data_IF_278929080153
#
_entry.id   IF_278929080153
#
_cell.length_a   1.000
_cell.length_b   1.000
_cell.length_c   1.000
_cell.angle_alpha   90.00
_cell.angle_beta   90.00
_cell.angle_gamma   90.00
#
_symmetry.space_group_name_H-M   'P 1'
#
loop_
_entity.id
_entity.type
_entity.pdbx_description
1 polymer ?
#
# COMPACT_ATOMS: atom_id res chain seq x y z
N UNK A 1 4.35 15.39 7.63
CA UNK A 1 3.30 14.85 7.26
C UNK A 1 2.56 16.30 6.47
N UNK A 2 1.78 15.83 5.70
CA UNK A 2 1.19 17.69 5.33
C UNK A 2 -0.61 16.74 5.61
N UNK A 3 -1.68 17.58 5.55
CA UNK A 3 -2.90 17.25 5.92
C UNK A 3 -3.43 17.10 4.28
N UNK A 4 -4.65 15.95 4.26
CA UNK A 4 -5.40 15.72 3.51
C UNK A 4 -6.46 16.96 3.04
N UNK A 5 -6.29 17.43 1.54
CA UNK A 5 -7.01 17.91 1.32
C UNK A 5 -8.40 17.21 0.26
N UNK A 6 -8.74 18.38 -0.22
CA UNK A 6 -10.57 17.36 -1.18
C UNK A 6 -9.62 16.83 -2.18
N UNK A 7 -8.69 17.33 -2.87
CA UNK A 7 -8.36 16.69 -4.02
C UNK A 7 -7.24 15.25 -3.52
N UNK A 8 -6.92 15.32 -1.92
CA UNK A 8 -6.31 13.53 -1.86
C UNK A 8 -7.59 13.36 -1.19
N UNK A 9 -8.52 13.33 -0.56
CA UNK A 9 -9.65 12.60 -0.47
C UNK A 9 -10.10 12.25 -2.01
N UNK A 10 -10.30 12.87 -2.66
CA UNK A 10 -10.71 12.26 -4.09
C UNK A 10 -10.02 11.26 -4.66
N UNK A 11 -8.34 11.43 -4.49
CA UNK A 11 -8.10 10.40 -5.00
C UNK A 11 -7.47 9.18 -4.39
N UNK A 12 -7.97 9.04 -2.88
CA UNK A 12 -8.24 7.89 -2.38
C UNK A 12 -9.16 7.14 -2.26
N UNK A 13 -10.60 8.30 -3.26
CA UNK A 13 -11.66 7.58 -3.54
C UNK A 13 -11.56 6.33 -4.91
N UNK A 14 -11.09 7.30 -5.68
CA UNK A 14 -10.52 6.70 -6.61
C UNK A 14 -9.85 5.19 -6.88
N UNK A 15 -9.10 5.80 -6.22
CA UNK A 15 -8.21 4.61 -5.81
C UNK A 15 -8.63 2.99 -5.05
N UNK A 16 -9.38 3.23 -3.79
CA UNK A 16 -10.64 2.44 -2.90
C UNK A 16 -11.58 2.00 -4.14
N UNK A 17 -12.32 2.52 -5.05
CA UNK A 17 -13.16 2.43 -5.85
C UNK A 17 -12.43 0.80 -6.66
N UNK A 18 -11.07 1.86 -7.69
CA UNK A 18 -10.68 0.75 -8.25
C UNK A 18 -9.94 -0.69 -7.93
N UNK A 19 -9.60 -0.52 -6.50
CA UNK A 19 -9.50 -1.87 -5.99
C UNK A 19 -10.25 -2.41 -6.02
N UNK A 20 -11.68 -1.95 -5.33
CA UNK A 20 -12.90 -2.97 -5.59
C UNK A 20 -13.17 -3.60 -7.02
N UNK A 21 -13.36 -2.56 -7.72
CA UNK A 21 -13.52 -3.13 -8.84
C UNK A 21 -12.60 -4.47 -8.93
N UNK A 22 -11.45 -4.10 -9.12
CA UNK A 22 -10.37 -5.38 -9.60
C UNK A 22 -11.31 -6.86 -9.01
N UNK A 23 -12.05 -6.77 -8.39
CA UNK A 23 -12.50 -8.40 -8.29
C UNK A 23 -13.28 -8.93 -9.22
N UNK A 24 -13.99 -8.00 -9.63
CA UNK A 24 -14.56 -8.43 -10.75
C UNK A 24 -13.96 -8.59 -11.90
N UNK A 25 -13.32 -7.37 -12.43
CA UNK A 25 -12.79 -7.15 -13.03
C UNK A 25 -11.11 -7.76 -13.75
N UNK A 26 -10.46 -8.10 -12.81
CA UNK A 26 -9.28 -8.82 -13.14
C UNK A 26 -9.45 -10.10 -12.65
N UNK A 27 -8.36 -10.77 -13.26
CA UNK A 27 -8.44 -12.83 -12.98
C UNK A 27 -7.74 -12.70 -12.61
N UNK A 28 -6.56 -11.80 -12.00
CA UNK A 28 -5.41 -12.13 -10.75
C UNK A 28 -5.69 -11.87 -9.26
N UNK A 29 -5.46 -12.77 -8.46
CA UNK A 29 -5.05 -12.77 -6.86
C UNK A 29 -5.14 -11.22 -6.81
N UNK A 30 -5.68 -10.93 -5.76
CA UNK A 30 -5.89 -8.95 -5.14
C UNK A 30 -4.25 -8.78 -4.62
N UNK A 31 -3.49 -9.92 -4.25
CA UNK A 31 -2.13 -9.59 -4.21
C UNK A 31 -1.56 -9.34 -4.84
N UNK A 32 -1.51 -9.38 -6.27
CA UNK A 32 -0.70 -9.87 -7.46
C UNK A 32 -1.31 -8.01 -8.18
N UNK A 33 -2.15 -8.25 -8.03
CA UNK A 33 -3.43 -6.68 -8.62
C UNK A 33 -2.42 -5.83 -7.96
N UNK A 34 -2.78 -5.61 -6.76
CA UNK A 34 -2.07 -4.71 -5.77
C UNK A 34 -0.86 -4.46 -5.91
N UNK A 35 -0.07 -5.39 -5.90
CA UNK A 35 1.78 -5.33 -6.46
C UNK A 35 1.61 -4.53 -8.00
N UNK A 36 0.96 -5.34 -8.75
CA UNK A 36 1.12 -4.63 -10.03
C UNK A 36 0.61 -3.03 -10.25
N UNK A 37 -0.44 -2.48 -9.01
CA UNK A 37 -0.85 -1.11 -9.39
C UNK A 37 0.40 -0.64 -8.72
N UNK A 38 0.71 -0.69 -7.59
CA UNK A 38 1.67 -0.01 -6.71
C UNK A 38 3.03 0.56 -7.69
N UNK A 39 2.80 -0.30 -8.26
CA UNK A 39 4.42 -0.35 -9.42
C UNK A 39 3.92 0.32 -10.92
N UNK A 40 2.97 0.63 -11.31
CA UNK A 40 2.00 0.68 -12.42
C UNK A 40 2.64 2.15 -12.69
N UNK A 41 3.12 2.79 -14.03
CA UNK A 41 2.50 4.39 -14.75
C UNK A 41 1.72 4.55 -14.05
N UNK A 42 0.51 4.17 -14.34
CA UNK A 42 -0.65 4.52 -13.13
C UNK A 42 -0.74 5.41 -11.93
N UNK A 43 0.28 4.18 -11.18
CA UNK A 43 0.13 4.86 -10.05
C UNK A 43 1.13 5.86 -9.87
N UNK A 44 2.21 6.19 -10.61
CA UNK A 44 3.07 7.46 -11.01
C UNK A 44 2.33 8.48 -10.93
N UNK A 45 1.13 8.52 -11.79
CA UNK A 45 0.32 9.43 -11.99
C UNK A 45 -0.74 10.05 -11.07
N UNK A 46 -1.12 9.27 -10.28
CA UNK A 46 -1.87 9.11 -9.34
C UNK A 46 -0.75 10.04 -7.73
N UNK A 47 0.02 9.59 -7.81
CA UNK A 47 1.47 9.98 -7.00
C UNK A 47 1.50 11.94 -7.49
N UNK A 48 1.86 12.45 -8.33
CA UNK A 48 1.98 13.69 -9.06
C UNK A 48 0.50 14.18 -9.13
N UNK A 49 -0.38 13.77 -8.81
CA UNK A 49 -1.77 13.97 -9.28
C UNK A 49 -2.21 15.06 -10.52
N UNK A 50 -1.30 13.95 -11.74
CA UNK A 50 -1.43 14.44 -12.97
C UNK A 50 -3.04 14.15 -13.21
N UNK A 51 -3.11 13.18 -12.30
CA UNK A 51 -5.22 12.80 -12.86
C UNK A 51 -5.72 13.35 -12.39
N UNK A 52 -5.68 14.87 -11.81
CA UNK A 52 -6.97 15.07 -11.14
C UNK A 52 -7.17 16.20 -12.52
N UNK A 53 -6.72 16.24 -13.40
CA UNK A 53 -6.71 17.52 -14.44
C UNK A 53 -7.82 16.73 -15.41
N UNK A 54 -7.72 15.23 -15.26
CA UNK A 54 -8.58 14.44 -16.74
C UNK A 54 -9.49 13.51 -15.68
N UNK A 55 -10.72 13.32 -16.49
CA UNK A 55 -11.81 12.87 -16.03
C UNK A 55 -11.57 10.83 -16.46
N UNK A 56 -10.75 10.56 -15.71
CA UNK A 56 -9.99 9.22 -15.35
C UNK A 56 -10.94 8.86 -14.16
N UNK A 57 -11.41 7.34 -14.90
CA UNK A 57 -12.51 6.55 -13.64
C UNK A 57 -11.83 4.94 -13.70
N UNK A 58 -12.54 4.75 -12.14
CA UNK A 58 -11.34 3.47 -11.68
C UNK A 58 -11.32 2.30 -12.99
N UNK A 59 -12.47 1.99 -13.64
CA UNK A 59 -12.66 1.25 -15.07
C UNK A 59 -11.36 1.57 -16.38
N UNK A 60 -10.99 2.91 -16.47
CA UNK A 60 -10.03 3.18 -17.04
C UNK A 60 -8.71 2.95 -16.53
N UNK A 61 -8.53 2.77 -15.29
CA UNK A 61 -7.61 2.61 -14.67
C UNK A 61 -6.85 1.38 -14.70
N UNK A 62 -8.03 0.68 -14.42
CA UNK A 62 -8.13 -1.18 -14.65
C UNK A 62 -7.20 -1.42 -15.71
N UNK A 63 -8.16 -1.12 -17.00
CA UNK A 63 -7.92 -0.91 -18.19
C UNK A 63 -6.30 -0.58 -18.40
N UNK A 64 -5.48 0.21 -18.17
CA UNK A 64 -4.02 0.62 -18.24
C UNK A 64 -3.35 -0.46 -17.45
N UNK A 65 -3.52 -0.87 -16.32
CA UNK A 65 -3.21 -1.92 -16.05
C UNK A 65 -2.86 -3.23 -16.59
N UNK A 66 -4.09 -2.92 -17.32
CA UNK A 66 -3.97 -4.72 -18.06
C UNK A 66 -3.20 -4.32 -19.47
N UNK A 67 -3.20 -2.99 -20.29
CA UNK A 67 -2.24 -2.85 -21.24
C UNK A 67 -0.78 -3.24 -20.63
N UNK A 68 -0.60 -2.20 -19.67
CA UNK A 68 0.88 -2.49 -18.69
C UNK A 68 1.61 -3.75 -18.46
N UNK A 69 0.76 -4.60 -18.14
CA UNK A 69 1.05 -6.61 -17.59
C UNK A 69 0.72 -6.89 -18.49
N UNK A 70 -0.72 -7.01 -19.00
CA UNK A 70 -1.36 -8.03 -19.72
C UNK A 70 -2.31 -8.72 -19.01
N UNK A 71 -3.01 -9.35 -19.59
CA UNK A 71 -4.27 -10.03 -19.25
C UNK A 71 -3.80 -11.19 -18.46
N UNK A 72 -3.81 -11.51 -17.17
CA UNK A 72 -3.21 -12.96 -16.61
C UNK A 72 -4.29 -13.70 -15.50
N UNK A 73 -4.30 -14.58 -15.36
CA UNK A 73 -4.76 -15.23 -13.96
C UNK A 73 -4.36 -16.25 -12.78
N UNK A 74 -2.97 -15.08 -12.82
CA UNK A 74 -2.31 -15.65 -11.75
C UNK A 74 -2.94 -15.48 -10.07
N UNK A 75 -2.20 -16.11 -9.88
CA UNK A 75 -2.91 -16.57 -8.20
C UNK A 75 -4.96 -17.07 -8.50
N UNK A 76 -5.25 -17.04 -7.20
CA UNK A 76 -6.47 -17.06 -7.00
C UNK A 76 -7.31 -16.78 -5.76
N UNK A 77 -6.45 -16.05 -4.67
CA UNK A 77 -7.17 -15.59 -3.54
C UNK A 77 -7.23 -14.48 -3.61
N UNK A 78 -9.03 -14.17 -3.33
CA UNK A 78 -9.55 -12.64 -3.44
C UNK A 78 -9.87 -12.17 -2.76
N UNK A 79 -9.66 -10.86 -1.85
CA UNK A 79 -9.59 -10.21 -0.64
C UNK A 79 -11.25 -9.75 -0.48
N UNK A 80 -12.04 -9.50 0.44
CA UNK A 80 -13.45 -9.08 -0.03
C UNK A 80 -13.33 -7.62 -0.18
N UNK A 81 -14.92 -7.23 -0.47
CA UNK A 81 -14.78 -5.46 -1.46
C UNK A 81 -14.09 -4.57 -0.24
N UNK A 82 -14.97 -5.17 1.09
CA UNK A 82 -14.47 -4.00 2.28
C UNK A 82 -12.90 -4.26 2.45
N UNK A 83 -12.49 -5.04 2.46
CA UNK A 83 -11.00 -5.11 2.61
C UNK A 83 -10.32 -4.88 1.82
N UNK A 84 -10.63 -4.58 0.59
CA UNK A 84 -9.64 -4.16 -0.44
C UNK A 84 -9.75 -2.85 -0.89
N UNK A 85 -11.27 -2.62 -0.58
CA UNK A 85 -11.28 -0.61 -0.81
C UNK A 85 -10.94 -0.35 0.58
N UNK A 86 -10.58 -0.80 1.67
CA UNK A 86 -10.31 -0.02 2.60
C UNK A 86 -8.21 -0.02 2.22
N UNK A 87 -7.44 -1.25 2.08
CA UNK A 87 -6.48 -1.46 1.64
C UNK A 87 -5.99 -0.01 0.26
N UNK A 88 -7.04 -0.26 -0.50
CA UNK A 88 -6.75 1.09 -1.91
C UNK A 88 -6.97 2.37 -0.98
N UNK A 89 -7.85 2.51 -0.08
CA UNK A 89 -7.75 4.15 0.78
C UNK A 89 -7.16 4.29 1.47
N UNK A 90 -6.31 3.45 2.12
CA UNK A 90 -5.42 3.46 3.13
C UNK A 90 -3.87 3.69 2.64
N UNK A 91 -3.41 3.40 1.41
CA UNK A 91 -2.74 3.12 0.69
C UNK A 91 -2.36 4.84 0.33
N UNK A 92 -3.49 5.13 -0.55
CA UNK A 92 -3.09 6.41 -1.42
C UNK A 92 -3.37 7.49 -0.05
N UNK A 93 -3.86 7.13 0.98
CA UNK A 93 -3.90 8.47 2.28
C UNK A 93 -2.33 8.63 2.56
N UNK A 94 -1.58 7.29 2.80
CA UNK A 94 -0.65 7.43 2.81
C UNK A 94 0.66 7.76 2.10
N UNK A 95 0.23 7.52 0.71
CA UNK A 95 1.36 7.76 0.15
C UNK A 95 1.24 9.65 -0.16
N UNK A 96 -0.05 10.12 0.18
CA UNK A 96 -0.21 11.93 -0.18
C UNK A 96 0.28 12.27 1.21
N UNK A 97 -0.45 11.84 2.21
CA UNK A 97 -0.43 12.63 3.53
C UNK A 97 1.24 12.50 3.67
N UNK A 98 1.82 11.98 3.58
CA UNK A 98 4.01 11.61 3.80
C UNK A 98 4.61 11.51 2.46
N UNK A 99 3.80 11.91 1.06
CA UNK A 99 4.49 12.35 0.37
C UNK A 99 5.62 11.64 -0.26
N UNK A 100 5.22 10.21 0.27
CA UNK A 100 5.87 9.15 -0.86
C UNK A 100 5.62 8.66 -1.99
N UNK A 101 6.21 7.42 -2.30
CA UNK A 101 5.35 6.91 -3.72
C UNK A 101 4.85 5.91 -3.65
N UNK A 102 3.84 5.17 -4.39
CA UNK A 102 3.39 3.90 -4.54
C UNK A 102 4.77 2.89 -3.53
N UNK A 103 5.24 2.87 -4.91
CA UNK A 103 6.02 1.95 -4.74
C UNK A 103 6.98 1.93 -3.32
N UNK A 104 7.05 2.78 -3.05
CA UNK A 104 7.66 3.01 -1.81
C UNK A 104 6.61 2.92 -0.13
N UNK A 105 5.61 3.35 -0.47
CA UNK A 105 4.60 2.86 0.38
C UNK A 105 4.45 1.25 0.41
N UNK A 106 4.45 0.59 -0.80
CA UNK A 106 3.84 -0.63 -0.93
C UNK A 106 5.34 -1.32 -0.76
N UNK A 107 6.37 -1.44 -0.15
CA UNK A 107 7.76 -1.79 0.50
C UNK A 107 7.69 -1.57 1.97
N UNK A 108 6.74 -0.26 2.49
CA UNK A 108 7.05 -0.24 3.70
C UNK A 108 5.80 -1.63 4.49
N UNK A 109 4.67 -1.53 3.90
CA UNK A 109 3.29 -2.40 4.73
C UNK A 109 2.93 -3.01 3.05
N UNK A 110 2.85 -4.27 3.39
CA UNK A 110 2.28 -5.29 1.67
C UNK A 110 0.87 -5.20 2.49
N UNK A 111 -0.02 -5.89 0.64
CA UNK A 111 -1.25 -5.95 1.50
C UNK A 111 -1.49 -7.13 2.14
N UNK A 112 -0.80 -7.78 2.58
CA UNK A 112 -1.14 -9.04 3.78
C UNK A 112 -1.08 -8.31 4.65
N UNK A 113 -0.27 -7.82 5.08
CA UNK A 113 0.33 -7.15 6.22
C UNK A 113 -1.63 -5.97 6.53
N UNK A 114 -1.37 -5.35 5.61
CA UNK A 114 -3.18 -4.46 5.78
C UNK A 114 -4.43 -5.38 6.00
N UNK A 115 -4.38 -6.52 4.99
CA UNK A 115 -5.44 -7.13 4.98
C UNK A 115 -6.13 -7.49 6.55
N UNK A 116 -4.60 -7.97 7.22
CA UNK A 116 -4.65 -8.71 8.74
C UNK A 116 -5.05 -6.96 9.64
N UNK A 117 -4.74 -6.08 9.63
CA UNK A 117 -4.79 -4.78 9.84
C UNK A 117 -6.39 -4.02 9.75
N UNK A 118 -6.72 -5.25 8.73
CA UNK A 118 -8.38 -4.28 8.70
C UNK A 118 -9.74 -4.42 9.66
N UNK A 119 -9.55 -5.36 10.14
CA UNK A 119 -10.48 -5.89 11.68
C UNK A 119 -10.70 -4.22 12.22
N UNK A 120 -9.17 -4.43 12.73
CA UNK A 120 -8.91 -3.39 14.14
C UNK A 120 -8.79 -2.03 13.47
N UNK A 121 -8.33 -1.61 12.04
CA UNK A 121 -8.20 -0.29 11.90
C UNK A 121 -8.94 -0.21 11.37
N UNK A 122 -10.12 -0.49 10.32
CA UNK A 122 -11.05 0.12 9.65
C UNK A 122 -11.95 1.17 9.91
N UNK A 123 -11.95 0.97 11.16
CA UNK A 123 -13.05 1.97 11.61
C UNK A 123 -12.23 3.30 12.63
N UNK A 124 -10.77 3.70 12.25
CA UNK A 124 -9.90 4.20 12.69
C UNK A 124 -9.68 5.46 11.64
N UNK A 125 -9.56 6.72 12.41
CA UNK A 125 -9.11 7.59 11.36
C UNK A 125 -7.93 7.45 10.58
N UNK A 126 -7.92 7.75 9.09
CA UNK A 126 -6.86 7.32 8.24
C UNK A 126 -5.06 7.55 8.76
N UNK A 127 -5.06 8.91 9.59
CA UNK A 127 -4.15 9.35 10.46
C UNK A 127 -3.63 8.06 11.43
N UNK A 128 -4.66 7.94 12.18
CA UNK A 128 -4.34 7.06 13.33
C UNK A 128 -4.03 5.35 12.65
N UNK A 129 -4.70 5.27 12.10
CA UNK A 129 -4.36 3.98 11.09
C UNK A 129 -2.69 3.96 10.89
N UNK A 130 -2.39 5.19 10.26
CA UNK A 130 -0.83 4.91 9.41
C UNK A 130 0.27 5.00 10.70
N UNK A 131 -0.16 6.10 11.60
CA UNK A 131 0.89 6.48 12.70
C UNK A 131 1.19 5.04 13.56
N UNK A 132 0.25 4.01 13.33
CA UNK A 132 0.10 2.78 14.26
C UNK A 132 0.85 1.76 13.39
N UNK A 133 0.76 1.62 12.13
CA UNK A 133 1.49 0.73 11.33
C UNK A 133 3.05 1.67 11.16
N UNK A 134 3.28 2.75 10.99
CA UNK A 134 4.81 3.16 11.28
C UNK A 134 5.34 2.61 12.48
N UNK A 135 4.39 2.79 13.74
CA UNK A 135 4.80 2.61 15.10
C UNK A 135 5.34 1.63 15.35
N UNK A 136 4.71 0.00 14.58
CA UNK A 136 4.94 -1.11 14.63
C UNK A 136 5.97 -1.24 13.74
N UNK A 137 5.93 -0.76 13.13
CA UNK A 137 7.51 -0.77 11.96
C UNK A 137 8.56 -0.63 12.94
N UNK A 138 8.56 0.72 13.13
CA UNK A 138 9.59 1.14 14.17
C UNK A 138 10.22 -0.01 15.24
N UNK A 139 8.93 -0.33 15.94
CA UNK A 139 9.41 -1.01 17.18
C UNK A 139 10.61 -2.11 16.50
N UNK A 140 9.94 -2.69 15.54
CA UNK A 140 10.61 -4.16 14.50
C UNK A 140 11.65 -3.97 14.30
N UNK A 141 12.05 -2.48 13.91
CA UNK A 141 13.32 -2.01 13.45
C UNK A 141 14.71 -2.15 14.65
N UNK A 142 13.74 -1.42 15.69
CA UNK A 142 14.88 -0.95 16.34
C UNK A 142 15.47 -1.99 17.61
N UNK A 143 14.22 -3.30 17.49
CA UNK A 143 14.60 -4.37 18.03
C UNK A 143 15.53 -5.00 17.26
N UNK A 144 15.39 -5.31 16.08
CA UNK A 144 16.59 -5.74 14.74
C UNK A 144 17.77 -5.50 15.33
N UNK A 145 18.14 -3.59 15.23
CA UNK A 145 18.98 -3.13 15.68
C UNK A 145 20.19 -3.68 17.09
N UNK A 146 19.07 -3.90 17.92
CA UNK A 146 19.68 -4.28 19.18
C UNK A 146 19.58 -5.66 19.25
N UNK A 147 19.60 -6.34 18.44
CA UNK A 147 19.71 -7.89 18.46
C UNK A 147 21.22 -8.14 17.49
N UNK A 148 21.37 -7.57 16.55
CA UNK A 148 22.84 -6.92 15.40
C UNK A 148 23.43 -6.79 16.42
N UNK A 149 23.39 -5.19 16.92
CA UNK A 149 24.35 -4.86 18.17
C UNK A 149 25.39 -5.92 19.31
N UNK A 150 23.91 -6.68 19.87
CA UNK A 150 24.25 -7.87 20.91
C UNK A 150 25.42 -8.82 20.26
N UNK A 151 24.67 -9.21 19.29
CA UNK A 151 25.37 -10.41 18.49
C UNK A 151 26.55 -9.66 18.42
N UNK A 152 27.07 -8.65 17.88
CA UNK A 152 28.42 -7.77 17.17
C UNK A 152 29.05 -8.05 18.17
N UNK A 153 28.80 -7.82 20.40
CA UNK A 153 29.77 -7.81 21.29
C UNK A 153 29.93 -9.43 21.51
N UNK A 154 29.04 -10.07 21.03
CA UNK A 154 29.45 -11.28 21.64
C UNK A 154 30.81 -11.76 20.76
N UNK A 155 30.47 -11.73 19.59
CA UNK A 155 31.42 -11.94 17.98
C UNK A 155 33.05 -11.37 18.61
N UNK A 156 32.59 -10.14 19.06
CA UNK A 156 34.10 -9.44 19.45
C UNK A 156 34.65 -10.16 21.15
N UNK A 157 33.69 -10.69 21.50
CA UNK A 157 34.23 -10.99 22.74
C UNK A 157 35.13 -12.55 22.82
N UNK A 158 34.21 -13.27 21.55
CA UNK A 158 34.71 -14.50 21.09
C UNK A 158 35.92 -14.60 20.78
N UNK A 159 36.53 -13.38 20.20
CA UNK A 159 37.74 -13.25 19.11
C UNK A 159 38.96 -12.36 19.95
N UNK A 160 39.32 -12.10 20.86
CA UNK A 160 39.75 -11.76 22.36
C UNK A 160 40.23 -12.97 22.96
N UNK A 161 39.83 -14.04 22.86
CA UNK A 161 39.98 -14.94 23.68
C UNK A 161 41.21 -16.32 22.74
#
# INVERSE_FOLDING_TARGET
MKKISKDGLLLCKLQAETFEYSIDKMDTSSEIFIRRFMKSEIAKRLDNESVLESNIQANDILELINEEYGISNYGSVKYTRNEIYWIGYIYRYFVYTYELSSAQVYKIVKPKELRGLFLPYHTMDPVQAIERILEAKRLLTDENAELERQYEIFKRIRSEK
#
